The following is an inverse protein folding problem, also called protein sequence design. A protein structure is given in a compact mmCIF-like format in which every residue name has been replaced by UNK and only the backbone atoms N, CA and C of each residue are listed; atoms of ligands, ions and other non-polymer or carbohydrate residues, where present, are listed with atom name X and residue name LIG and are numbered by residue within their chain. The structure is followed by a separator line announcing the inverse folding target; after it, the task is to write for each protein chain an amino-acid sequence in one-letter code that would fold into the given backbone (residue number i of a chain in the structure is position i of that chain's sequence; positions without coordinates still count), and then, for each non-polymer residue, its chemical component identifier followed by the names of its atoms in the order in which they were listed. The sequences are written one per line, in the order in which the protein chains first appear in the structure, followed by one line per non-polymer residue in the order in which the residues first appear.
data_IF_687619098569
#
_entry.id   IF_687619098569
#
_cell.length_a   1.000
_cell.length_b   1.000
_cell.length_c   1.000
_cell.angle_alpha   90.00
_cell.angle_beta   90.00
_cell.angle_gamma   90.00
#
_symmetry.space_group_name_H-M   'P 1'
#
loop_
_entity.id
_entity.type
_entity.pdbx_description
1 polymer ?
#
# COMPACT_ATOMS: atom_id res chain seq x y z
N UNK A 1 66.99 29.59 41.46
CA UNK A 1 65.98 29.82 42.96
C UNK A 1 65.09 30.59 42.84
N UNK A 2 63.34 29.95 42.97
CA UNK A 2 62.40 31.31 42.92
C UNK A 2 61.94 31.44 43.83
N UNK A 3 61.51 32.65 44.02
CA UNK A 3 60.34 32.52 44.84
C UNK A 3 58.86 33.50 44.71
N UNK A 4 57.83 32.77 44.17
CA UNK A 4 56.60 33.28 44.71
C UNK A 4 55.72 34.52 44.38
N UNK A 5 54.94 34.76 43.78
CA UNK A 5 53.81 36.04 43.71
C UNK A 5 53.27 36.61 44.92
N UNK A 6 52.21 37.30 44.57
CA UNK A 6 51.17 37.87 45.15
C UNK A 6 49.98 38.33 44.21
N UNK A 7 49.36 37.70 43.95
CA UNK A 7 47.43 37.88 44.25
C UNK A 7 47.10 39.40 43.33
N UNK A 8 46.00 38.62 42.27
CA UNK A 8 45.08 39.58 41.77
C UNK A 8 44.08 40.83 42.02
N UNK A 9 43.85 41.44 41.74
CA UNK A 9 42.28 41.59 41.70
C UNK A 9 41.66 41.94 40.22
N UNK A 10 40.49 40.70 40.19
CA UNK A 10 39.29 40.88 39.84
C UNK A 10 38.52 41.38 39.22
N UNK A 11 37.94 41.17 37.62
CA UNK A 11 36.80 41.54 37.34
C UNK A 11 36.18 42.78 36.72
N UNK A 12 36.57 42.97 35.70
CA UNK A 12 35.22 43.08 34.78
C UNK A 12 35.60 42.98 32.83
N UNK A 13 35.02 41.94 32.20
CA UNK A 13 33.85 41.63 32.46
C UNK A 13 33.43 42.30 30.87
N UNK A 14 33.08 41.06 29.76
CA UNK A 14 32.11 41.11 28.70
C UNK A 14 32.51 39.47 27.88
N UNK A 15 32.24 38.86 28.32
CA UNK A 15 32.39 37.69 27.58
C UNK A 15 30.90 37.50 26.06
N UNK A 16 31.18 37.44 24.93
CA UNK A 16 30.69 36.74 23.70
C UNK A 16 31.20 35.34 23.54
N UNK A 17 30.43 34.56 24.91
CA UNK A 17 30.32 33.10 24.78
C UNK A 17 29.23 32.50 23.84
N UNK A 18 29.42 32.72 22.39
CA UNK A 18 28.68 31.98 21.64
C UNK A 18 29.02 31.07 20.89
N UNK A 19 29.22 30.23 21.99
CA UNK A 19 29.92 28.55 21.20
C UNK A 19 28.57 28.42 20.73
N UNK A 20 28.24 28.29 19.71
CA UNK A 20 27.20 27.78 18.51
C UNK A 20 27.21 26.65 18.99
N UNK A 21 25.97 25.67 18.78
CA UNK A 21 26.31 24.16 18.95
C UNK A 21 26.82 23.45 18.23
N UNK A 22 27.39 22.57 19.07
CA UNK A 22 28.99 21.39 18.34
C UNK A 22 28.01 20.66 17.45
N UNK A 23 28.68 19.96 16.42
CA UNK A 23 28.03 18.88 15.23
C UNK A 23 27.34 18.08 16.46
N UNK A 24 27.87 17.47 17.03
CA UNK A 24 27.51 16.25 18.22
C UNK A 24 25.91 16.96 18.87
N UNK A 25 26.09 17.98 19.54
CA UNK A 25 24.79 18.46 19.93
C UNK A 25 23.65 18.90 18.83
N UNK A 26 23.98 18.80 17.44
CA UNK A 26 23.01 18.98 16.73
C UNK A 26 22.56 17.75 16.36
N UNK A 27 23.25 16.61 16.36
CA UNK A 27 22.51 15.17 16.01
C UNK A 27 21.45 14.84 17.12
N UNK A 28 22.46 15.14 18.30
CA UNK A 28 21.65 14.43 19.94
C UNK A 28 20.15 15.69 19.47
N UNK A 29 19.82 16.75 19.12
CA UNK A 29 18.97 17.68 19.06
C UNK A 29 18.10 16.71 17.97
N UNK A 30 18.74 16.65 16.80
CA UNK A 30 17.41 16.29 15.86
C UNK A 30 16.91 14.77 15.95
N UNK A 31 18.05 13.93 17.13
CA UNK A 31 17.12 12.30 17.13
C UNK A 31 16.04 12.96 18.28
N UNK A 32 16.50 13.62 19.09
CA UNK A 32 15.33 14.31 20.26
C UNK A 32 14.21 14.85 19.58
N UNK A 33 14.06 15.36 18.51
CA UNK A 33 13.22 16.11 17.64
C UNK A 33 12.34 14.63 16.97
N UNK A 34 13.16 13.68 16.47
CA UNK A 34 12.68 12.63 15.36
C UNK A 34 11.86 11.96 16.40
N UNK A 35 12.11 11.83 18.32
CA UNK A 35 11.49 11.06 18.63
C UNK A 35 10.63 11.41 19.25
N UNK A 36 10.21 12.83 19.73
CA UNK A 36 9.52 13.60 20.23
C UNK A 36 8.14 13.96 19.67
N UNK A 37 8.51 14.43 18.17
CA UNK A 37 7.70 14.55 16.80
C UNK A 37 6.50 13.25 16.52
N UNK A 38 5.27 14.30 17.00
CA UNK A 38 4.20 13.07 16.84
C UNK A 38 3.64 13.21 15.19
N UNK A 39 4.42 14.63 14.77
CA UNK A 39 4.34 14.72 13.23
C UNK A 39 5.47 15.24 13.06
N UNK A 40 6.70 14.46 12.24
CA UNK A 40 7.69 14.77 11.31
C UNK A 40 7.73 15.68 10.20
N UNK A 41 6.32 15.84 9.78
CA UNK A 41 5.79 16.56 8.67
C UNK A 41 5.36 17.81 8.84
N UNK A 42 5.64 18.33 9.87
CA UNK A 42 5.00 19.67 10.12
C UNK A 42 6.57 19.96 10.84
N UNK A 43 7.30 19.76 11.20
CA UNK A 43 8.15 20.30 11.83
C UNK A 43 9.71 21.15 11.17
N UNK A 44 9.50 22.17 11.30
CA UNK A 44 10.07 23.24 10.14
C UNK A 44 11.62 23.15 11.42
N UNK A 45 12.02 22.92 12.09
CA UNK A 45 13.13 22.48 13.41
C UNK A 45 13.92 21.32 12.82
N UNK A 46 13.25 20.41 12.54
CA UNK A 46 13.63 19.52 11.91
C UNK A 46 14.40 19.57 10.57
N UNK A 47 13.48 20.45 9.60
CA UNK A 47 14.46 20.65 8.54
C UNK A 47 15.80 20.88 8.35
N UNK A 48 15.19 22.17 9.07
CA UNK A 48 16.63 23.34 9.68
C UNK A 48 17.77 22.62 10.26
N UNK A 49 17.31 21.26 10.86
CA UNK A 49 18.94 20.93 11.81
C UNK A 49 19.26 19.66 10.45
N UNK A 50 18.42 19.00 9.80
CA UNK A 50 18.86 18.36 9.20
C UNK A 50 19.74 19.07 7.58
N UNK A 51 19.27 20.16 7.63
CA UNK A 51 19.99 21.05 6.61
C UNK A 51 21.59 21.97 7.01
N UNK A 52 21.51 22.07 8.75
CA UNK A 52 22.78 22.24 9.26
C UNK A 52 23.28 21.33 9.17
N UNK A 53 22.96 19.64 9.10
CA UNK A 53 24.35 18.70 9.57
C UNK A 53 24.74 18.27 7.63
N UNK A 54 23.58 18.74 6.92
CA UNK A 54 24.29 18.67 5.42
C UNK A 54 25.32 19.27 5.25
N UNK A 55 25.30 20.94 5.36
CA UNK A 55 25.94 22.08 5.02
C UNK A 55 27.08 21.59 5.69
N UNK A 56 27.59 21.24 6.96
CA UNK A 56 28.51 20.81 7.54
C UNK A 56 29.41 19.45 6.75
N UNK A 57 28.52 18.99 5.84
CA UNK A 57 29.31 17.64 5.35
C UNK A 57 29.31 16.62 6.15
N UNK A 58 28.37 16.73 7.60
CA UNK A 58 28.43 15.51 8.25
C UNK A 58 28.10 14.69 8.17
N UNK A 59 27.25 13.77 7.53
CA UNK A 59 26.57 12.82 7.31
C UNK A 59 27.85 11.93 6.33
N UNK A 60 28.75 12.72 5.41
CA UNK A 60 29.50 11.82 5.08
C UNK A 60 30.98 11.52 5.70
N UNK A 61 31.56 12.08 6.93
CA UNK A 61 31.82 11.96 7.92
C UNK A 61 31.62 11.13 8.87
N UNK A 62 29.90 10.40 9.44
CA UNK A 62 29.87 9.66 9.85
C UNK A 62 29.93 8.32 9.71
N UNK A 63 30.53 7.31 10.62
CA UNK A 63 30.98 6.04 10.17
C UNK A 63 29.88 5.23 9.24
N UNK A 64 29.39 4.58 7.86
CA UNK A 64 28.81 3.90 7.87
C UNK A 64 27.26 2.95 8.43
N UNK A 65 27.80 2.42 9.15
CA UNK A 65 26.67 1.88 9.96
C UNK A 65 25.92 2.28 10.90
N UNK A 66 26.30 3.67 11.37
CA UNK A 66 25.77 4.50 12.46
C UNK A 66 24.98 5.64 11.21
N UNK A 67 25.46 6.28 10.00
CA UNK A 67 24.41 6.59 9.57
C UNK A 67 23.38 5.36 8.23
N UNK A 68 23.59 4.03 8.61
CA UNK A 68 22.60 3.65 8.28
C UNK A 68 21.88 3.19 9.46
N UNK A 69 22.39 3.26 10.45
CA UNK A 69 20.92 2.99 11.84
C UNK A 69 20.44 4.83 11.71
N UNK A 70 21.05 5.60 12.02
CA UNK A 70 19.82 6.16 11.79
C UNK A 70 18.95 6.76 10.66
N UNK A 71 19.57 6.44 9.23
CA UNK A 71 18.18 6.41 8.38
C UNK A 71 17.32 5.46 8.38
N UNK A 72 17.65 4.03 9.36
CA UNK A 72 16.68 3.38 9.23
C UNK A 72 15.81 4.13 10.89
N UNK A 73 16.21 4.33 11.20
CA UNK A 73 15.25 5.20 12.87
C UNK A 73 14.35 6.21 11.93
N UNK A 74 15.29 7.05 10.96
CA UNK A 74 14.00 8.20 10.35
C UNK A 74 13.38 7.40 9.88
N UNK A 75 13.64 6.45 8.73
CA UNK A 75 12.77 5.69 8.03
C UNK A 75 11.71 5.23 8.80
N UNK A 76 11.65 4.67 9.80
CA UNK A 76 10.93 4.25 10.77
C UNK A 76 9.63 4.90 11.55
N UNK A 77 10.61 6.02 11.49
CA UNK A 77 9.84 6.82 12.03
C UNK A 77 8.51 7.76 11.09
N UNK A 78 9.40 7.82 9.90
CA UNK A 78 8.12 8.23 8.64
C UNK A 78 7.56 7.30 8.34
N UNK A 79 7.54 6.09 8.79
CA UNK A 79 6.70 5.01 8.11
C UNK A 79 5.31 4.65 8.94
N UNK A 80 5.65 5.44 10.19
CA UNK A 80 4.22 5.66 11.01
C UNK A 80 3.60 7.14 10.83
N UNK A 81 3.69 7.71 9.86
CA UNK A 81 3.20 9.34 9.92
C UNK A 81 2.52 9.15 8.39
N UNK A 82 3.21 8.32 7.41
CA UNK A 82 2.74 8.45 6.05
C UNK A 82 1.28 8.96 5.41
N UNK A 83 0.17 8.33 6.53
CA UNK A 83 -1.41 9.09 6.41
C UNK A 83 -1.61 10.33 6.39
N UNK A 84 -0.99 10.92 6.61
CA UNK A 84 -1.08 12.35 6.37
C UNK A 84 -0.62 13.80 5.50
N UNK A 85 -0.14 13.00 4.65
CA UNK A 85 -0.21 13.55 2.98
C UNK A 85 0.92 14.57 2.93
N UNK A 86 2.16 15.09 3.59
CA UNK A 86 3.22 15.23 3.01
C UNK A 86 4.38 14.99 3.23
N UNK A 87 4.73 13.73 2.85
CA UNK A 87 6.31 12.71 3.18
C UNK A 87 7.08 13.10 2.04
N UNK A 88 6.96 14.21 1.08
CA UNK A 88 8.17 14.36 -0.30
C UNK A 88 9.81 14.56 -0.14
N UNK A 89 9.14 15.58 1.06
CA UNK A 89 10.81 16.52 1.56
C UNK A 89 11.28 15.26 2.56
N UNK A 90 11.07 14.26 3.05
CA UNK A 90 11.77 13.38 3.70
C UNK A 90 12.16 12.39 2.61
N UNK A 91 11.39 12.16 1.53
CA UNK A 91 12.20 10.98 0.68
C UNK A 91 13.48 11.75 0.56
N UNK A 92 13.43 12.78 -0.77
CA UNK A 92 14.59 13.44 -1.11
C UNK A 92 15.99 13.31 0.18
N UNK A 93 15.03 13.36 1.45
CA UNK A 93 16.81 13.40 2.36
C UNK A 93 16.98 11.79 2.79
N UNK A 94 15.86 11.16 2.72
CA UNK A 94 16.73 9.46 2.84
C UNK A 94 17.20 9.24 1.48
N UNK A 95 16.31 9.63 0.35
CA UNK A 95 17.97 9.38 -1.13
C UNK A 95 19.23 9.97 -0.46
N UNK A 96 19.05 11.11 -0.33
CA UNK A 96 21.05 11.68 0.13
C UNK A 96 21.49 10.82 1.23
N UNK A 97 21.18 10.63 2.02
CA UNK A 97 21.71 9.54 2.95
C UNK A 97 22.12 8.10 2.23
N UNK A 98 21.18 7.63 1.59
CA UNK A 98 21.44 6.36 0.85
C UNK A 98 22.36 6.26 0.07
N UNK A 99 22.63 7.48 -0.65
CA UNK A 99 23.42 8.08 -1.69
C UNK A 99 25.38 8.07 -1.06
N UNK A 100 24.92 8.27 -0.13
CA UNK A 100 26.52 8.27 0.97
C UNK A 100 26.82 7.06 1.59
N UNK A 101 25.27 6.56 1.66
CA UNK A 101 25.84 4.89 2.28
C UNK A 101 26.10 3.85 1.18
N UNK A 102 25.37 3.94 0.09
CA UNK A 102 26.19 3.07 -1.16
C UNK A 102 27.53 3.82 -1.59
N UNK A 103 28.22 4.77 -1.90
CA UNK A 103 29.09 5.41 -1.88
C UNK A 103 30.18 4.64 -1.00
N UNK A 104 29.73 4.85 0.02
CA UNK A 104 31.05 4.43 1.12
C UNK A 104 30.63 2.99 1.16
N UNK A 105 29.72 2.12 1.01
CA UNK A 105 29.81 0.91 1.09
C UNK A 105 30.90 0.00 -0.44
N UNK A 106 30.23 0.76 -1.30
CA UNK A 106 31.27 0.47 -2.88
C UNK A 106 32.75 0.71 -2.12
N UNK A 107 33.06 0.94 -1.62
CA UNK A 107 34.67 1.17 -0.73
C UNK A 107 34.63 0.60 -0.06
N UNK A 108 33.92 -0.36 0.38
CA UNK A 108 34.17 -1.43 1.72
C UNK A 108 32.75 -2.69 1.66
N UNK A 109 34.19 -4.22 1.53
CA UNK A 109 33.18 -5.39 1.91
C UNK A 109 31.81 -5.93 2.85
N UNK A 110 30.79 -4.47 2.93
CA UNK A 110 29.99 -4.67 4.10
C UNK A 110 28.55 -5.54 3.15
N UNK A 111 27.78 -6.07 4.21
CA UNK A 111 26.64 -7.39 3.77
C UNK A 111 25.72 -6.20 4.16
N UNK A 112 25.62 -5.17 3.63
CA UNK A 112 23.98 -4.23 4.34
C UNK A 112 23.11 -3.87 2.48
N UNK A 113 23.71 -5.11 1.43
CA UNK A 113 23.06 -4.40 0.26
C UNK A 113 21.77 -4.23 0.55
N UNK A 114 21.35 -5.36 0.78
CA UNK A 114 19.64 -5.60 0.77
C UNK A 114 18.66 -4.88 1.46
N UNK A 115 19.83 -4.16 2.82
CA UNK A 115 18.98 -3.30 3.62
C UNK A 115 18.69 -2.22 2.81
N UNK A 116 19.78 -1.40 1.99
CA UNK A 116 20.13 -0.54 1.44
C UNK A 116 18.84 0.00 0.25
N UNK A 117 18.97 -1.23 -0.15
CA UNK A 117 18.01 -1.20 -1.60
C UNK A 117 16.64 -0.77 -0.87
N UNK A 118 16.40 -1.47 0.20
CA UNK A 118 14.96 -1.89 0.95
C UNK A 118 14.62 0.00 1.24
N UNK A 119 15.62 0.58 2.17
CA UNK A 119 15.52 1.74 2.36
C UNK A 119 15.48 3.05 1.05
N UNK A 120 16.00 3.00 -0.43
CA UNK A 120 16.10 3.36 -1.36
C UNK A 120 14.67 3.23 -1.64
N UNK A 121 14.27 1.77 -1.84
CA UNK A 121 13.04 1.74 -2.75
C UNK A 121 12.05 2.37 -1.54
N UNK A 122 11.70 2.69 0.16
CA UNK A 122 11.06 3.08 0.46
C UNK A 122 11.39 4.91 0.31
N UNK A 123 12.46 5.48 -0.08
CA UNK A 123 12.89 6.81 0.06
C UNK A 123 11.94 7.58 -1.31
N UNK A 124 12.13 6.36 -2.49
CA UNK A 124 11.50 6.80 -3.69
C UNK A 124 9.80 6.99 -3.00
N UNK A 125 9.24 5.55 -2.81
CA UNK A 125 7.69 5.72 -2.65
C UNK A 125 7.02 7.10 -1.84
N UNK A 126 8.03 7.65 -0.85
CA UNK A 126 7.94 8.88 -0.22
C UNK A 126 8.37 10.00 -0.84
N UNK A 127 9.15 9.87 -1.81
CA UNK A 127 8.70 11.69 -3.14
C UNK A 127 7.91 10.85 -3.94
N UNK A 128 6.69 9.61 -4.00
CA UNK A 128 6.20 9.85 -4.78
C UNK A 128 6.22 8.95 -6.34
N UNK A 129 7.97 8.85 -6.53
CA UNK A 129 8.33 8.12 -7.34
C UNK A 129 7.99 6.65 -7.18
N UNK A 130 7.02 6.02 -7.56
CA UNK A 130 5.98 4.29 -7.40
C UNK A 130 6.73 4.06 -7.85
N UNK A 131 7.31 4.14 -9.15
CA UNK A 131 7.88 3.66 -10.45
C UNK A 131 9.19 2.79 -9.99
N UNK A 132 10.15 3.54 -9.44
CA UNK A 132 11.61 3.28 -9.16
C UNK A 132 11.19 2.31 -7.47
N UNK A 133 10.31 2.68 -6.58
CA UNK A 133 10.06 2.04 -5.33
C UNK A 133 9.43 0.72 -6.35
N UNK A 134 8.69 -0.04 -6.84
CA UNK A 134 8.09 -1.01 -7.71
C UNK A 134 9.02 -1.93 -8.01
N UNK A 135 10.15 -1.40 -8.53
CA UNK A 135 11.38 -2.19 -9.08
C UNK A 135 11.79 -3.25 -7.89
N UNK A 136 11.53 -2.69 -6.66
CA UNK A 136 11.88 -3.52 -5.49
C UNK A 136 11.25 -4.58 -5.33
N UNK A 137 10.19 -4.35 -5.23
CA UNK A 137 8.96 -5.19 -4.99
C UNK A 137 9.13 -6.30 -6.23
N UNK A 138 9.02 -5.77 -7.50
CA UNK A 138 9.00 -7.01 -8.54
C UNK A 138 10.18 -7.94 -8.53
N UNK A 139 11.42 -7.54 -8.21
CA UNK A 139 12.61 -8.07 -7.57
C UNK A 139 12.43 -9.38 -6.80
N UNK A 140 11.58 -9.18 -5.92
CA UNK A 140 11.16 -9.83 -4.44
C UNK A 140 10.14 -10.67 -4.37
N UNK A 141 9.35 -10.28 -5.36
CA UNK A 141 7.61 -10.71 -5.03
C UNK A 141 7.64 -11.94 -5.39
N UNK A 142 8.41 -13.01 -6.17
CA UNK A 142 7.99 -14.40 -6.04
C UNK A 142 8.87 -15.14 -4.56
N UNK A 143 10.46 -14.23 -4.22
CA UNK A 143 11.02 -14.83 -3.87
C UNK A 143 10.54 -14.66 -2.32
N UNK A 144 10.14 -13.58 -1.75
CA UNK A 144 10.12 -12.67 -0.28
C UNK A 144 8.14 -12.81 -0.34
N UNK A 145 7.87 -12.37 -1.59
CA UNK A 145 5.97 -12.06 -1.33
C UNK A 145 5.71 -13.16 -1.14
N UNK A 146 6.16 -14.56 -1.84
CA UNK A 146 5.11 -15.51 -1.84
C UNK A 146 5.24 -16.69 -0.34
N UNK A 147 6.19 -16.13 0.65
CA UNK A 147 6.04 -16.74 1.60
C UNK A 147 5.14 -16.63 2.80
N UNK A 148 4.55 -17.61 3.43
CA UNK A 148 3.41 -17.44 4.44
C UNK A 148 3.61 -16.44 5.08
N UNK A 149 2.80 -15.80 5.77
CA UNK A 149 3.09 -14.87 6.72
C UNK A 149 1.79 -15.36 8.15
N UNK A 150 2.15 -15.39 9.21
CA UNK A 150 1.82 -15.80 10.27
C UNK A 150 1.45 -15.16 11.70
N UNK A 151 1.77 -13.81 11.49
CA UNK A 151 1.93 -12.70 12.73
C UNK A 151 2.13 -11.77 12.16
N UNK A 152 1.26 -10.43 12.32
CA UNK A 152 2.42 -9.12 12.52
C UNK A 152 3.61 -8.75 12.72
N UNK A 153 4.38 -9.23 13.67
CA UNK A 153 5.60 -9.21 13.82
C UNK A 153 6.65 -9.71 12.58
N UNK A 154 6.12 -10.39 11.69
CA UNK A 154 6.61 -10.86 10.71
C UNK A 154 6.80 -9.53 9.49
N UNK A 155 5.43 -9.05 9.45
CA UNK A 155 5.69 -7.64 8.60
C UNK A 155 6.58 -6.58 9.29
N UNK A 156 6.63 -6.57 10.47
CA UNK A 156 7.42 -5.62 11.07
C UNK A 156 8.95 -5.94 10.59
N UNK A 157 9.23 -7.10 10.37
CA UNK A 157 10.58 -7.85 10.90
C UNK A 157 10.95 -7.93 9.01
N UNK A 158 10.18 -7.48 7.71
CA UNK A 158 10.51 -8.12 6.45
C UNK A 158 10.62 -6.84 5.64
N UNK A 159 11.60 -6.72 5.58
CA UNK A 159 12.09 -5.36 4.49
C UNK A 159 11.22 -5.02 3.12
N UNK A 160 10.73 -6.79 2.85
CA UNK A 160 9.51 -7.17 1.43
C UNK A 160 8.33 -5.67 1.85
N UNK A 161 7.37 -6.36 3.05
CA UNK A 161 6.27 -5.98 3.58
C UNK A 161 6.27 -4.68 4.12
N UNK A 162 7.99 -4.06 4.54
CA UNK A 162 8.04 -2.75 4.84
C UNK A 162 7.49 -1.56 3.75
N UNK A 163 8.42 -2.23 2.37
CA UNK A 163 8.94 -1.49 1.15
C UNK A 163 7.07 -1.88 0.78
N UNK A 164 6.42 -2.55 0.19
CA UNK A 164 5.21 -2.96 -0.30
C UNK A 164 4.01 -2.28 1.05
N UNK A 165 3.94 -1.83 2.07
CA UNK A 165 3.31 -1.07 3.07
C UNK A 165 3.79 0.39 2.24
N UNK A 166 4.77 0.69 2.45
CA UNK A 166 4.62 2.63 1.92
C UNK A 166 4.51 2.41 0.67
N UNK A 167 4.83 1.88 -0.13
CA UNK A 167 4.38 1.78 -1.74
C UNK A 167 2.87 2.44 -1.93
N UNK A 168 1.85 1.08 -0.93
CA UNK A 168 0.30 0.90 -1.20
C UNK A 168 0.14 2.04 -0.99
N UNK A 169 0.49 2.52 0.61
CA UNK A 169 -0.02 3.78 1.05
C UNK A 169 0.39 5.19 0.02
N UNK A 170 1.50 5.43 -0.05
CA UNK A 170 1.86 6.38 -0.90
C UNK A 170 0.88 6.69 -2.25
N UNK A 171 0.50 4.91 -2.82
CA UNK A 171 0.10 5.30 -4.24
C UNK A 171 -1.79 5.10 -4.01
N UNK A 172 -2.25 5.14 -2.30
CA UNK A 172 -3.27 5.71 -2.23
C UNK A 172 -3.71 7.47 -1.95
N UNK A 173 -2.02 8.05 -1.63
CA UNK A 173 -1.87 9.15 -1.20
C UNK A 173 -2.21 10.08 -2.27
N UNK A 174 -1.30 9.72 -3.22
CA UNK A 174 -0.56 10.60 -4.57
C UNK A 174 -1.59 10.59 -5.86
N UNK A 175 -1.92 8.77 -6.04
CA UNK A 175 -2.53 8.14 -7.38
C UNK A 175 -3.81 8.02 -7.14
N UNK A 176 -4.41 7.17 -6.69
CA UNK A 176 -5.83 6.37 -6.10
C UNK A 176 -5.54 5.26 -5.45
N UNK A 177 -6.64 5.21 -4.55
CA UNK A 177 -7.13 3.99 -3.67
C UNK A 177 -7.37 2.91 -4.72
N UNK A 178 -7.56 2.74 -5.93
CA UNK A 178 -7.96 1.76 -6.54
C UNK A 178 -6.24 1.15 -6.85
N UNK A 179 -5.81 2.65 -7.52
CA UNK A 179 -4.23 2.13 -7.98
C UNK A 179 -3.48 1.19 -7.22
N UNK A 180 -3.45 1.43 -5.46
CA UNK A 180 -3.20 1.05 -4.38
C UNK A 180 -3.51 -0.44 -4.08
N UNK A 181 -4.98 -0.46 -4.38
CA UNK A 181 -5.37 -1.79 -4.25
C UNK A 181 -4.90 -2.57 -5.20
N UNK A 182 -5.13 -2.52 -6.30
CA UNK A 182 -4.58 -3.15 -7.48
C UNK A 182 -3.38 -3.79 -7.49
N UNK A 183 -2.55 -2.58 -6.75
CA UNK A 183 -0.75 -3.29 -6.77
C UNK A 183 -0.70 -3.75 -5.50
N UNK A 184 -1.62 -3.49 -4.40
CA UNK A 184 -1.57 -4.51 -2.95
C UNK A 184 -1.97 -6.32 -3.55
N UNK A 185 -2.95 -6.08 -4.92
CA UNK A 185 -3.44 -7.27 -5.15
C UNK A 185 -2.22 -8.50 -5.70
N UNK A 186 -1.51 -7.04 -6.80
CA UNK A 186 -1.24 -8.06 -7.53
C UNK A 186 0.55 -8.40 -6.46
N UNK A 187 0.51 -7.71 -6.30
CA UNK A 187 2.37 -7.70 -5.48
C UNK A 187 2.17 -9.17 -4.27
N UNK A 188 1.01 -9.31 -3.67
CA UNK A 188 0.04 -10.15 -2.86
C UNK A 188 -0.65 -11.73 -3.71
N UNK A 189 -0.64 -11.97 -4.79
CA UNK A 189 -1.93 -12.82 -5.82
C UNK A 189 -0.77 -13.82 -5.10
N UNK A 190 0.13 -14.46 -5.25
CA UNK A 190 0.93 -15.44 -5.04
C UNK A 190 0.48 -16.08 -3.51
N UNK A 191 1.09 -15.52 -2.59
CA UNK A 191 0.76 -15.57 -1.49
C UNK A 191 -0.83 -16.27 -0.90
N UNK A 192 -2.33 -14.62 -1.77
CA UNK A 192 -3.13 -15.40 -1.34
C UNK A 192 -3.69 -16.05 -2.04
N UNK A 193 -3.53 -16.46 -3.10
CA UNK A 193 -4.01 -17.60 -3.57
C UNK A 193 -3.63 -19.02 -3.35
N UNK A 194 -1.94 -19.43 -2.52
CA UNK A 194 -2.00 -20.26 -2.11
C UNK A 194 -2.83 -20.35 -0.63
N UNK A 195 -2.79 -19.58 0.00
CA UNK A 195 -3.65 -19.58 1.51
C UNK A 195 -4.69 -19.80 1.02
N UNK A 196 -5.83 -18.91 0.16
CA UNK A 196 -7.14 -19.04 -0.09
C UNK A 196 -7.71 -19.73 -0.93
N UNK A 197 -6.97 -20.06 -2.22
CA UNK A 197 -7.15 -20.76 -3.52
C UNK A 197 -6.98 -22.42 -3.36
N UNK A 198 -5.79 -22.57 -2.86
CA UNK A 198 -4.82 -23.99 -2.64
C UNK A 198 -5.13 -25.05 -1.37
N UNK A 199 -4.92 -23.48 -0.36
CA UNK A 199 -4.99 -24.44 0.92
C UNK A 199 -6.03 -24.15 1.86
N UNK A 200 -6.82 -24.77 2.31
CA UNK A 200 -8.05 -24.80 3.23
C UNK A 200 -7.66 -24.01 4.50
N UNK A 201 -8.39 -23.20 5.72
CA UNK A 201 -8.37 -22.83 6.54
C UNK A 201 -6.89 -21.60 6.68
N UNK A 202 -6.28 -21.95 6.16
CA UNK A 202 -4.85 -20.14 5.95
C UNK A 202 -6.19 -19.08 6.28
N UNK A 203 -5.44 -18.39 7.08
CA UNK A 203 -5.67 -16.81 7.55
C UNK A 203 -4.77 -15.86 6.67
N UNK A 204 -5.53 -15.31 5.65
CA UNK A 204 -4.20 -14.15 4.90
C UNK A 204 -4.42 -12.86 5.55
N UNK A 205 -3.10 -12.57 6.29
CA UNK A 205 -2.83 -11.55 6.74
C UNK A 205 -2.56 -10.46 5.74
N UNK A 206 -2.22 -9.06 6.34
CA UNK A 206 -2.28 -8.21 5.48
C UNK A 206 -1.87 -7.28 7.23
N UNK A 207 -0.88 -6.48 6.55
CA UNK A 207 -0.31 -5.29 7.37
C UNK A 207 -1.14 -4.66 8.59
N UNK A 208 -0.86 -4.44 9.28
CA UNK A 208 -1.82 -4.04 10.20
C UNK A 208 -2.13 -2.31 9.69
N UNK A 209 -1.28 -1.05 9.09
CA UNK A 209 -1.29 -0.03 8.50
C UNK A 209 -2.21 -0.30 7.33
N UNK A 210 -1.80 -1.17 6.24
CA UNK A 210 -2.43 -1.43 5.37
C UNK A 210 -4.38 -2.00 5.51
N UNK A 211 -4.63 -2.93 6.91
CA UNK A 211 -5.71 -2.76 7.29
C UNK A 211 -6.24 -1.48 7.38
N UNK A 212 -5.89 -0.75 8.16
CA UNK A 212 -6.85 0.28 8.25
C UNK A 212 -7.07 1.37 7.21
N UNK A 213 -6.42 1.33 5.95
CA UNK A 213 -6.64 1.79 4.97
C UNK A 213 -7.54 0.75 4.33
N UNK A 214 -7.46 -0.63 4.30
CA UNK A 214 -8.67 -1.48 3.58
C UNK A 214 -10.26 -0.97 4.21
N UNK A 215 -10.10 -1.27 5.39
CA UNK A 215 -11.03 -0.23 6.32
C UNK A 215 -11.31 0.71 6.15
N UNK A 216 -10.83 1.65 6.09
CA UNK A 216 -11.45 3.09 5.35
C UNK A 216 -11.93 3.12 3.94
N UNK A 217 -11.61 2.42 3.19
CA UNK A 217 -11.71 2.42 1.70
C UNK A 217 -13.50 1.40 1.85
N UNK A 218 -13.96 0.60 2.44
CA UNK A 218 -15.18 -0.22 2.87
C UNK A 218 -16.21 0.66 3.51
N UNK A 219 -15.42 1.95 4.04
CA UNK A 219 -16.65 2.54 5.24
C UNK A 219 -17.05 4.09 4.32
N UNK A 220 -16.09 4.35 3.30
CA UNK A 220 -16.14 5.68 2.99
C UNK A 220 -17.11 5.38 1.11
N UNK A 221 -17.66 6.17 0.38
CA UNK A 221 -19.39 5.84 -0.69
C UNK A 221 -18.55 5.51 -1.60
N UNK A 222 -17.58 4.72 -1.62
CA UNK A 222 -16.35 4.10 -2.87
C UNK A 222 -16.96 2.64 -3.39
N UNK A 223 -17.76 2.11 -2.61
CA UNK A 223 -18.39 1.02 -2.71
C UNK A 223 -18.68 0.73 -4.41
N UNK A 224 -19.55 1.76 -4.77
CA UNK A 224 -20.07 2.09 -5.93
C UNK A 224 -19.10 1.69 -7.08
N UNK A 225 -17.62 2.66 -6.72
CA UNK A 225 -16.52 2.51 -7.80
C UNK A 225 -15.87 0.93 -7.68
N UNK A 226 -16.36 0.68 -6.47
CA UNK A 226 -16.05 -0.83 -6.27
C UNK A 226 -16.68 -2.22 -6.71
N UNK A 227 -17.63 -2.04 -7.38
CA UNK A 227 -18.52 -2.86 -7.62
C UNK A 227 -18.60 -2.64 -9.64
N UNK A 228 -17.95 -1.55 -10.17
CA UNK A 228 -17.93 -1.49 -11.49
C UNK A 228 -15.94 -1.50 -11.86
N UNK A 229 -15.40 -2.65 -10.91
CA UNK A 229 -14.13 -2.98 -11.35
C UNK A 229 -13.69 -3.62 -12.30
N UNK A 230 -14.75 -4.23 -13.14
CA UNK A 230 -14.08 -4.55 -14.84
C UNK A 230 -14.61 -4.13 -15.43
N UNK A 231 -15.03 -2.65 -15.48
CA UNK A 231 -14.86 -1.65 -16.21
C UNK A 231 -13.21 -0.87 -16.15
N UNK A 232 -12.30 -0.93 -15.14
CA UNK A 232 -11.38 -0.30 -15.10
C UNK A 232 -10.27 -1.11 -16.21
N UNK A 233 -9.80 -0.09 -16.93
CA UNK A 233 -8.85 -1.13 -17.84
C UNK A 233 -7.52 -0.81 -16.86
N UNK A 234 -7.50 -2.24 -16.14
CA UNK A 234 -5.97 -2.36 -15.76
C UNK A 234 -5.57 -3.53 -16.56
N UNK A 235 -4.05 -3.03 -16.58
CA UNK A 235 -3.24 -4.66 -17.21
C UNK A 235 -3.16 -5.01 -16.02
N UNK A 236 -4.26 -5.53 -15.81
CA UNK A 236 -4.35 -7.29 -15.35
C UNK A 236 -3.68 -8.44 -15.93
N UNK A 237 -2.43 -8.71 -15.84
CA UNK A 237 -2.16 -10.10 -16.60
C UNK A 237 -3.38 -10.87 -16.25
N UNK A 238 -3.80 -11.23 -17.78
CA UNK A 238 -4.65 -12.43 -17.85
C UNK A 238 -5.51 -13.12 -17.62
N UNK A 239 -4.30 -13.89 -16.39
CA UNK A 239 -4.50 -14.57 -15.26
C UNK A 239 -5.82 -14.15 -14.10
N UNK A 240 -5.94 -13.08 -14.24
CA UNK A 240 -6.72 -13.03 -12.80
C UNK A 240 -8.25 -12.53 -13.31
N UNK A 241 -9.09 -13.40 -12.91
CA UNK A 241 -10.78 -13.40 -13.25
C UNK A 241 -11.31 -12.19 -12.00
N UNK A 242 -12.04 -11.97 -12.90
CA UNK A 242 -13.16 -10.68 -12.48
C UNK A 242 -13.82 -10.10 -11.17
N UNK A 243 -13.73 -11.61 -10.00
CA UNK A 243 -14.21 -11.24 -8.81
C UNK A 243 -12.84 -11.85 -7.91
N UNK A 244 -11.51 -11.93 -8.46
CA UNK A 244 -10.79 -12.31 -7.58
C UNK A 244 -10.30 -10.72 -6.58
N UNK A 245 -10.34 -9.73 -6.72
CA UNK A 245 -9.97 -8.23 -5.84
C UNK A 245 -11.14 -8.28 -5.06
N UNK A 246 -12.46 -8.65 -5.26
CA UNK A 246 -13.76 -8.63 -4.02
C UNK A 246 -13.04 -9.93 -2.87
N UNK A 247 -13.04 -11.16 -3.55
CA UNK A 247 -12.60 -12.47 -2.47
C UNK A 247 -11.30 -12.06 -1.96
N UNK A 248 -10.26 -10.91 -2.41
CA UNK A 248 -8.99 -10.81 -1.36
C UNK A 248 -9.09 -9.83 -0.51
N UNK A 249 -10.09 -9.01 -0.87
CA UNK A 249 -10.71 -7.90 0.18
C UNK A 249 -11.09 -8.51 1.20
N UNK A 250 -12.00 -9.78 1.30
CA UNK A 250 -13.13 -10.44 2.13
C UNK A 250 -11.81 -11.18 2.58
N UNK A 251 -11.18 -12.08 2.22
CA UNK A 251 -10.09 -12.49 3.00
C UNK A 251 -9.10 -12.22 3.45
N UNK A 252 -8.97 -10.80 3.15
CA UNK A 252 -7.90 -10.00 4.19
C UNK A 252 -8.25 -9.40 5.27
N UNK A 253 -9.92 -9.05 5.55
CA UNK A 253 -10.42 -8.76 6.42
C UNK A 253 -10.82 -9.80 7.53
N UNK A 254 -10.84 -10.99 7.14
CA UNK A 254 -11.49 -12.45 8.01
C UNK A 254 -10.01 -12.76 8.63
N UNK A 255 -8.84 -12.94 7.53
CA UNK A 255 -7.24 -12.92 7.96
C UNK A 255 -7.31 -12.23 8.90
N UNK A 256 -7.64 -10.78 9.23
CA UNK A 256 -7.32 -9.97 10.20
C UNK A 256 -8.18 -9.75 11.60
N UNK A 257 -8.93 -10.83 11.38
CA UNK A 257 -10.74 -10.78 12.30
C UNK A 257 -11.11 -10.16 12.18
N UNK A 258 -11.51 -9.58 11.22
CA UNK A 258 -12.79 -8.06 11.31
C UNK A 258 -13.93 -8.62 9.98
N UNK A 259 -14.44 -9.64 11.18
CA UNK A 259 -15.20 -10.51 10.41
C UNK A 259 -17.14 -10.07 10.48
N UNK A 260 -17.20 -8.85 11.45
CA UNK A 260 -18.48 -8.28 11.11
C UNK A 260 -18.26 -7.25 10.11
N UNK A 261 -16.45 -6.77 9.49
CA UNK A 261 -16.61 -5.75 8.15
C UNK A 261 -16.49 -6.89 6.87
N UNK A 262 -16.46 -7.85 7.10
CA UNK A 262 -16.13 -9.45 6.11
C UNK A 262 -18.11 -9.29 5.69
N UNK A 263 -18.68 -9.64 6.37
CA UNK A 263 -20.16 -9.91 6.68
C UNK A 263 -20.93 -8.38 5.91
N UNK A 264 -20.54 -7.51 6.14
CA UNK A 264 -21.13 -6.16 5.62
C UNK A 264 -20.55 -5.82 4.25
N UNK A 265 -19.54 -6.00 4.06
CA UNK A 265 -19.15 -5.96 2.72
C UNK A 265 -19.77 -7.13 1.88
N UNK A 266 -19.62 -8.45 2.28
CA UNK A 266 -20.52 -9.54 1.38
C UNK A 266 -21.90 -9.42 1.51
N UNK A 267 -22.47 -8.74 2.26
CA UNK A 267 -23.94 -8.31 2.29
C UNK A 267 -24.06 -7.30 0.74
N UNK A 268 -23.31 -6.29 1.25
CA UNK A 268 -23.16 -5.16 -0.45
C UNK A 268 -22.71 -5.54 -1.48
N UNK A 269 -22.00 -6.58 -1.50
CA UNK A 269 -21.93 -7.38 -2.73
C UNK A 269 -22.73 -7.85 -3.07
N UNK A 270 -23.46 -8.85 -2.65
CA UNK A 270 -24.92 -9.86 -2.92
C UNK A 270 -25.53 -8.32 -3.35
N UNK A 271 -25.79 -7.49 -2.91
CA UNK A 271 -27.09 -6.25 -3.11
C UNK A 271 -26.77 -5.72 -4.75
N UNK A 272 -25.27 -5.76 -4.47
CA UNK A 272 -24.89 -5.04 -6.22
C UNK A 272 -24.85 -6.28 -7.54
N UNK A 273 -25.40 -7.32 -7.38
CA UNK A 273 -25.69 -8.31 -7.97
C UNK A 273 -23.75 -9.15 -8.22
N UNK A 274 -22.76 -8.91 -6.79
CA UNK A 274 -21.71 -9.76 -7.33
C UNK A 274 -21.90 -10.76 -6.27
N UNK A 275 -21.22 -12.14 -6.38
CA UNK A 275 -20.96 -13.49 -6.02
C UNK A 275 -19.72 -13.25 -5.11
N UNK A 276 -19.52 -13.41 -3.87
CA UNK A 276 -18.12 -13.96 -3.21
C UNK A 276 -18.29 -15.75 -3.01
N UNK A 277 -16.88 -15.83 -3.14
CA UNK A 277 -16.39 -17.41 -2.70
C UNK A 277 -17.21 -18.10 -1.34
N UNK A 278 -17.82 -18.64 -1.66
CA UNK A 278 -18.67 -19.72 -1.18
C UNK A 278 -17.62 -19.99 0.15
N UNK A 279 -16.19 -20.63 0.60
CA UNK A 279 -14.95 -20.74 1.50
C UNK A 279 -15.22 -19.05 2.06
N UNK A 280 -15.21 -18.36 1.79
CA UNK A 280 -14.60 -16.57 1.99
C UNK A 280 -16.22 -16.49 2.82
N UNK A 281 -17.64 -17.01 2.38
CA UNK A 281 -18.84 -16.86 3.25
C UNK A 281 -18.89 -17.83 4.24
N UNK A 282 -18.31 -19.07 4.67
CA UNK A 282 -18.24 -20.15 5.14
C UNK A 282 -17.09 -19.47 6.73
N UNK A 283 -16.12 -18.85 6.13
CA UNK A 283 -15.03 -18.70 7.02
C UNK A 283 -15.48 -17.33 7.85
N UNK A 284 -16.25 -16.44 7.19
CA UNK A 284 -16.98 -15.01 7.23
C UNK A 284 -18.27 -15.80 8.92
N UNK A 285 -18.86 -16.51 8.36
CA UNK A 285 -19.67 -16.91 9.47
C UNK A 285 -19.37 -18.10 10.68
N UNK A 286 -17.99 -18.77 10.33
CA UNK A 286 -17.24 -19.37 11.27
C UNK A 286 -16.49 -18.04 12.15
N UNK A 287 -16.05 -17.08 11.41
CA UNK A 287 -15.64 -16.02 12.69
C UNK A 287 -16.51 -15.25 13.19
N UNK A 288 -17.59 -14.75 13.20
CA UNK A 288 -18.40 -14.30 13.48
C UNK A 288 -19.14 -15.20 14.54
N UNK A 289 -19.24 -16.46 15.06
CA UNK A 289 -20.08 -17.75 15.53
C UNK A 289 -18.80 -17.37 16.73
N UNK A 290 -17.56 -17.38 16.16
CA UNK A 290 -16.43 -17.37 17.07
C UNK A 290 -16.34 -16.41 18.29
N UNK A 291 -16.57 -15.20 17.65
CA UNK A 291 -16.80 -13.91 18.61
C UNK A 291 -18.03 -14.25 19.28
N UNK A 292 -19.24 -14.71 19.07
CA UNK A 292 -20.49 -14.67 19.49
C UNK A 292 -20.90 -15.45 20.47
N UNK A 293 -19.61 -16.36 21.27
CA UNK A 293 -19.49 -16.97 22.84
C UNK A 293 -20.17 -16.57 23.42
N UNK A 294 -21.43 -16.22 23.72
CA UNK A 294 -22.33 -15.49 24.73
C UNK A 294 -23.83 -14.69 24.15
N UNK A 295 -23.26 -14.35 23.12
CA UNK A 295 -24.93 -13.98 22.42
C UNK A 295 -26.01 -13.95 22.42
N UNK A 296 -27.57 -14.02 22.67
CA UNK A 296 -28.38 -14.64 22.15
C UNK A 296 -28.78 -15.65 20.97
N UNK A 297 -29.05 -16.59 20.43
CA UNK A 297 -29.09 -17.54 19.37
C UNK A 297 -29.72 -16.98 18.14
N UNK A 298 -30.99 -15.84 18.42
CA UNK A 298 -32.18 -15.47 17.34
C UNK A 298 -31.09 -13.99 16.60
N UNK A 299 -30.19 -13.62 17.46
CA UNK A 299 -29.69 -12.21 16.26
C UNK A 299 -28.64 -13.04 16.04
N UNK A 300 -27.81 -13.70 16.14
CA UNK A 300 -26.82 -14.82 14.94
C UNK A 300 -27.25 -15.19 13.55
N UNK A 301 -28.54 -16.05 14.04
CA UNK A 301 -28.83 -16.56 12.79
C UNK A 301 -29.31 -15.43 11.99
N UNK A 302 -30.06 -14.56 12.35
CA UNK A 302 -30.71 -13.59 11.29
C UNK A 302 -29.01 -12.59 10.66
N UNK A 303 -27.68 -12.85 11.42
CA UNK A 303 -26.76 -11.96 10.83
C UNK A 303 -25.99 -13.23 9.64
N UNK A 304 -26.34 -14.64 10.10
CA UNK A 304 -25.75 -15.98 9.07
C UNK A 304 -26.90 -15.85 8.29
N UNK A 305 -28.45 -15.52 7.92
CA UNK A 305 -29.18 -15.65 6.87
C UNK A 305 -28.83 -14.47 6.23
N UNK A 306 -28.16 -13.47 6.22
CA UNK A 306 -28.19 -12.27 5.70
C UNK A 306 -27.32 -12.49 4.73
N UNK A 307 -25.82 -13.13 5.10
CA UNK A 307 -24.86 -13.47 4.11
C UNK A 307 -24.90 -14.76 3.50
N UNK A 308 -26.00 -16.20 3.73
CA UNK A 308 -26.21 -17.17 2.94
C UNK A 308 -26.98 -16.98 1.76
N UNK A 309 -27.59 -15.65 1.40
CA UNK A 309 -28.69 -15.65 0.54
C UNK A 309 -27.27 -15.21 -0.94
N UNK A 310 -27.14 -15.97 -1.75
CA UNK A 310 -26.53 -15.41 -3.32
C UNK A 310 -27.36 -14.39 -4.06
N UNK A 311 -26.44 -13.21 -4.87
CA UNK A 311 -27.33 -12.15 -4.96
C UNK A 311 -28.67 -12.41 -5.64
N UNK A 312 -29.32 -11.66 -5.34
CA UNK A 312 -30.46 -11.88 -5.84
C UNK A 312 -31.08 -10.83 -7.05
N UNK A 313 -31.27 -11.57 -8.36
CA UNK A 313 -31.22 -10.92 -9.32
C UNK A 313 -32.62 -10.24 -9.61
N UNK A 314 -32.84 -9.07 -9.25
CA UNK A 314 -33.78 -8.28 -9.65
C UNK A 314 -34.48 -9.02 -10.55
N UNK A 315 -35.80 -8.95 -10.99
CA UNK A 315 -36.18 -9.35 -11.86
C UNK A 315 -36.01 -7.93 -12.66
N UNK A 316 -35.77 -8.04 -14.66
CA UNK A 316 -35.97 -7.09 -15.25
C UNK A 316 -37.06 -6.77 -15.38
N UNK A 317 -37.35 -5.37 -15.10
CA UNK A 317 -38.42 -4.62 -15.44
C UNK A 317 -38.64 -4.64 -17.16
N UNK A 318 -39.12 -5.19 -17.43
CA UNK A 318 -39.55 -5.15 -19.05
C UNK A 318 -41.21 -5.61 -18.73
N UNK A 319 -42.19 -4.13 -18.93
CA UNK A 319 -43.67 -4.41 -19.29
C UNK A 319 -43.82 -4.82 -20.43
N UNK A 320 -44.83 -6.01 -20.18
CA UNK A 320 -45.61 -6.10 -21.28
C UNK A 320 -47.17 -6.56 -20.53
N UNK A 321 -48.46 -5.73 -19.92
CA UNK A 321 -49.64 -6.07 -19.68
C UNK A 321 -50.16 -6.47 -21.87
N UNK A 322 -51.03 -7.15 -21.78
CA UNK A 322 -51.45 -7.10 -23.09
C UNK A 322 -51.79 -8.54 -23.57
N UNK A 323 -53.01 -9.44 -22.61
CA UNK A 323 -54.30 -10.03 -23.44
C UNK A 323 -54.03 -11.42 -24.66
N UNK A 324 -54.19 -12.27 -24.21
CA UNK A 324 -54.98 -13.18 -25.52
C UNK A 324 -55.15 -13.63 -27.15
N UNK A 325 -54.97 -14.53 -26.61
CA UNK A 325 -55.11 -15.48 -27.65
C UNK A 325 -55.42 -15.56 -29.49
N UNK A 326 -55.33 -16.89 -29.98
CA UNK A 326 -55.31 -17.56 -31.33
C UNK A 326 -54.25 -17.31 -32.50
N UNK A 327 -53.39 -18.76 -32.80
CA UNK A 327 -52.64 -19.55 -33.76
C UNK A 327 -53.97 -19.28 -34.61
N UNK A 328 -53.37 -19.77 -36.17
CA UNK A 328 -52.05 -19.53 -36.95
C UNK A 328 -51.84 -18.90 -38.16
N UNK A 329 -50.71 -19.03 -38.70
CA UNK A 329 -49.96 -19.67 -40.09
C UNK A 329 -48.37 -18.77 -40.52
N UNK A 330 -47.87 -19.49 -41.22
CA UNK A 330 -46.96 -19.19 -41.88
C UNK A 330 -47.46 -19.42 -43.61
N UNK A 331 -46.79 -18.77 -44.53
CA UNK A 331 -45.06 -18.40 -44.77
C UNK A 331 -44.82 -17.65 -45.92
N UNK A 332 -43.53 -17.24 -45.93
CA UNK A 332 -42.13 -16.55 -46.59
C UNK A 332 -42.30 -15.35 -47.25
N UNK A 333 -40.67 -14.98 -47.50
CA UNK A 333 -40.16 -14.02 -48.56
C UNK A 333 -40.20 -12.76 -48.48
N UNK A 334 -39.12 -12.09 -48.59
CA UNK A 334 -38.23 -12.26 -49.21
C UNK A 334 -37.42 -10.42 -49.66
N UNK A 335 -36.35 -10.21 -49.71
CA UNK A 335 -35.26 -9.67 -50.21
C UNK A 335 -35.11 -7.71 -49.80
N UNK A 336 -34.28 -7.34 -49.69
CA UNK A 336 -33.18 -6.35 -49.95
C UNK A 336 -33.66 -5.11 -50.08
N UNK A 337 -32.73 -3.74 -49.39
CA UNK A 337 -31.46 -3.40 -50.48
C UNK A 337 -30.60 -2.83 -49.23
N UNK A 338 -29.38 -2.94 -49.32
CA UNK A 338 -28.56 -1.55 -49.12
C UNK A 338 -28.40 -0.70 -50.89
N UNK A 339 -28.34 0.43 -50.74
CA UNK A 339 -26.62 0.86 -50.62
C UNK A 339 -26.07 2.27 -50.01
N UNK A 340 -25.27 2.23 -49.65
CA UNK A 340 -23.90 2.77 -49.74
C UNK A 340 -23.46 4.39 -51.04
N UNK A 341 -23.05 5.32 -50.31
CA UNK A 341 -22.12 6.29 -50.19
C UNK A 341 -21.73 7.27 -49.41
N UNK A 342 -20.30 6.54 -49.16
CA UNK A 342 -19.11 7.87 -49.69
C UNK A 342 -19.02 8.94 -49.50
N UNK A 343 -17.86 9.44 -48.81
CA UNK A 343 -16.75 10.04 -49.10
C UNK A 343 -16.23 10.55 -47.73
N UNK A 344 -14.60 9.62 -47.11
CA UNK A 344 -12.94 10.14 -47.25
C UNK A 344 -12.88 11.16 -46.98
N UNK A 345 -11.73 11.31 -45.91
CA UNK A 345 -10.23 11.46 -46.45
C UNK A 345 -9.52 11.17 -45.71
N UNK A 346 -8.72 10.21 -45.75
CA UNK A 346 -7.14 9.77 -45.24
C UNK A 346 -6.40 10.41 -43.98
N UNK A 347 -5.63 9.38 -43.35
CA UNK A 347 -4.42 9.25 -42.60
C UNK A 347 -3.90 7.89 -42.35
N UNK A 348 -2.98 7.54 -42.82
CA UNK A 348 -2.38 6.05 -42.73
C UNK A 348 -1.97 5.50 -41.51
N UNK A 349 -2.07 4.38 -40.92
CA UNK A 349 -1.28 3.68 -39.71
C UNK A 349 0.00 3.38 -39.57
N UNK A 350 0.56 3.85 -38.83
CA UNK A 350 1.86 3.41 -38.69
C UNK A 350 2.46 2.40 -38.30
N UNK A 351 3.10 1.24 -38.38
CA UNK A 351 3.44 0.54 -37.64
C UNK A 351 4.71 0.48 -36.37
N UNK A 352 3.35 -0.50 -35.34
CA UNK A 352 4.04 -0.62 -33.84
C UNK A 352 4.70 -1.74 -34.31
N UNK A 353 6.16 -2.45 -34.31
CA UNK A 353 7.50 -2.90 -33.58
C UNK A 353 7.44 -2.53 -32.26
N UNK A 354 7.15 -3.38 -31.48
CA UNK A 354 7.76 -3.87 -30.04
C UNK A 354 7.04 -5.52 -30.15
N UNK A 355 7.63 -6.30 -30.25
CA UNK A 355 8.17 -7.75 -30.14
C UNK A 355 9.55 -7.77 -29.09
N UNK A 356 9.82 -8.44 -28.20
CA UNK A 356 11.06 -8.99 -27.53
C UNK A 356 11.48 -8.28 -26.49
N UNK A 357 11.13 -8.02 -24.95
CA UNK A 357 12.04 -8.42 -23.93
C UNK A 357 11.22 -9.18 -22.83
N UNK A 358 10.99 -10.77 -23.19
CA UNK A 358 11.17 -11.59 -21.94
C UNK A 358 11.91 -12.61 -21.81
N UNK A 359 12.88 -12.79 -21.96
CA UNK A 359 13.69 -13.54 -21.26
C UNK A 359 15.06 -13.46 -21.10
N UNK A 360 15.37 -13.62 -19.69
CA UNK A 360 16.43 -13.55 -19.05
C UNK A 360 16.02 -14.13 -17.30
#
# INVERSE_FOLDING_TARGET
MPPSSPADPASNGLSSGESGPTQSDTLVQYKMLLARSTTIMKNVELDRWFGALQACNYFRRMPTRELLKFTQEMTHSLDMQVCVGYIQPWGSRMLYLTDIIKENASKSLLPFQEEVEALVARAHAFEGNSNEAKKYILQHMETKGSHKIVSQDHFDKSHFYQVLTIIVVSLKIIVSWEYSLSFLLQSSYLRWKRTVLTGGVGKFLVDKKLDGLLQSMVKDGDFTSFMDWSRWHFCTPREYKDDYPLDFLVAAFIGNGHYRTAKDFIEKLHRGGKSCSASLVVATIRGLLAECNGLPDNLLLEQIAAISQPPTVGPASGSKQGSSSVDPEAPARGFSEDPVSRLLTDQPPHKRTHRDMWTA
#
